data_IF_987180441142
#
_entry.id   IF_987180441142
#
_cell.length_a   1.000
_cell.length_b   1.000
_cell.length_c   1.000
_cell.angle_alpha   90.00
_cell.angle_beta   90.00
_cell.angle_gamma   90.00
#
_symmetry.space_group_name_H-M   'P 1'
#
loop_
_entity.id
_entity.type
_entity.pdbx_description
1 polymer ?
#
# COMPACT_ATOMS: atom_id res chain seq x y z
N UNK A 1 27.38 37.99 5.33
CA UNK A 1 26.26 37.46 5.08
C UNK A 1 25.59 36.49 4.28
N UNK A 2 26.28 36.64 2.76
CA UNK A 2 25.56 36.37 1.42
C UNK A 2 26.06 34.91 1.90
N UNK A 3 27.00 34.45 2.05
CA UNK A 3 27.54 32.81 1.77
C UNK A 3 26.60 32.19 2.64
N UNK A 4 25.41 32.13 3.89
CA UNK A 4 24.82 31.33 4.62
C UNK A 4 23.57 31.23 4.11
N UNK A 5 22.80 32.29 3.42
CA UNK A 5 21.89 32.08 2.80
C UNK A 5 21.70 31.21 2.18
N UNK A 6 23.10 31.30 0.73
CA UNK A 6 22.94 30.36 -0.49
C UNK A 6 23.09 28.63 0.00
N UNK A 7 23.86 28.82 1.35
CA UNK A 7 23.77 27.16 1.61
C UNK A 7 22.37 26.26 2.35
N UNK A 8 21.95 27.74 3.06
CA UNK A 8 20.52 27.25 3.65
C UNK A 8 19.73 26.88 2.40
N UNK A 9 19.75 27.72 1.51
CA UNK A 9 18.66 27.65 0.58
C UNK A 9 18.95 26.27 -0.25
N UNK A 10 19.62 25.98 -0.39
CA UNK A 10 20.24 24.65 -0.88
C UNK A 10 19.84 23.44 0.03
N UNK A 11 19.99 23.27 1.28
CA UNK A 11 19.85 22.42 2.01
C UNK A 11 18.34 22.09 1.79
N UNK A 12 17.34 23.11 1.70
CA UNK A 12 16.04 23.54 1.84
C UNK A 12 15.88 22.24 0.34
N UNK A 13 16.57 23.15 -0.78
CA UNK A 13 15.77 22.46 -1.75
C UNK A 13 15.67 20.85 -1.86
N UNK A 14 17.49 20.33 -1.38
CA UNK A 14 17.62 19.29 -1.55
C UNK A 14 16.32 18.32 -0.48
N UNK A 15 16.07 18.98 1.06
CA UNK A 15 15.19 18.46 1.63
C UNK A 15 13.63 18.33 1.06
N UNK A 16 13.54 19.16 0.18
CA UNK A 16 12.05 19.29 -0.24
C UNK A 16 12.00 17.57 -1.47
N UNK A 17 13.23 17.49 -2.05
CA UNK A 17 13.28 16.77 -3.11
C UNK A 17 13.23 16.04 -2.80
N UNK A 18 13.89 15.40 -1.82
CA UNK A 18 14.09 14.00 -0.85
C UNK A 18 12.61 13.72 -0.28
N UNK A 19 11.54 14.69 0.36
CA UNK A 19 10.15 14.54 0.60
C UNK A 19 9.61 13.78 -0.25
N UNK A 20 9.92 14.45 -1.32
CA UNK A 20 8.80 14.26 -2.70
C UNK A 20 8.97 12.94 -3.53
N UNK A 21 10.38 12.52 -3.30
CA UNK A 21 11.00 10.94 -3.71
C UNK A 21 10.37 10.06 -2.95
N UNK A 22 10.85 10.37 -1.56
CA UNK A 22 9.55 9.37 -0.09
C UNK A 22 7.78 9.48 -0.24
N UNK A 23 7.55 10.26 -1.24
CA UNK A 23 6.10 10.34 -1.07
C UNK A 23 5.63 9.49 -2.15
N UNK A 24 6.41 9.97 -3.42
CA UNK A 24 5.91 9.17 -4.67
C UNK A 24 6.56 7.83 -4.23
N UNK A 25 7.37 7.60 -3.97
CA UNK A 25 7.44 6.13 -3.14
C UNK A 25 6.40 5.14 -2.60
N UNK A 26 6.03 5.69 -1.47
CA UNK A 26 5.39 5.39 -0.70
C UNK A 26 3.65 5.34 -1.35
N UNK A 27 3.68 6.40 -1.97
CA UNK A 27 2.60 5.94 -3.01
C UNK A 27 2.46 4.76 -4.32
N UNK A 28 3.49 4.52 -5.09
CA UNK A 28 4.13 3.59 -5.62
C UNK A 28 3.85 2.28 -4.93
N UNK A 29 4.07 2.23 -3.54
CA UNK A 29 4.03 0.95 -2.77
C UNK A 29 2.78 0.53 -2.57
N UNK A 30 1.92 1.22 -2.13
CA UNK A 30 0.34 0.99 -1.58
C UNK A 30 -0.25 1.08 -3.12
N UNK A 31 0.13 1.71 -4.30
CA UNK A 31 -0.43 1.27 -5.44
C UNK A 31 -0.20 -0.30 -5.63
N UNK A 32 1.02 -0.90 -5.79
CA UNK A 32 1.84 -2.16 -5.69
C UNK A 32 1.30 -3.66 -4.73
N UNK A 33 0.91 -2.82 -3.59
CA UNK A 33 -0.07 -3.54 -2.75
C UNK A 33 -1.20 -4.21 -3.33
N UNK A 34 -1.74 -2.90 -3.70
CA UNK A 34 -3.25 -3.27 -4.14
C UNK A 34 -3.19 -4.11 -5.38
N UNK A 35 -2.66 -4.39 -6.32
CA UNK A 35 -2.07 -4.59 -7.30
C UNK A 35 -1.76 -5.49 -7.61
N UNK A 36 -1.39 -5.90 -6.40
CA UNK A 36 -0.80 -7.80 -5.85
C UNK A 36 -2.15 -8.47 -4.94
N UNK A 37 -2.45 -7.99 -4.74
CA UNK A 37 -4.00 -8.20 -3.92
C UNK A 37 -4.87 -8.54 -4.58
N UNK A 38 -5.21 -7.79 -5.71
CA UNK A 38 -5.81 -7.70 -6.68
C UNK A 38 -5.47 -9.12 -7.88
N UNK A 39 -4.74 -9.50 -8.10
CA UNK A 39 -3.97 -10.53 -8.55
C UNK A 39 -4.21 -11.98 -8.03
N UNK A 40 -3.75 -11.77 -6.87
CA UNK A 40 -4.11 -12.99 -5.43
C UNK A 40 -5.46 -13.66 -5.73
N UNK A 41 -6.50 -12.18 -5.94
CA UNK A 41 -8.10 -12.53 -5.81
C UNK A 41 -8.14 -13.33 -7.16
N UNK A 42 -8.07 -12.58 -8.12
CA UNK A 42 -8.20 -13.46 -9.52
C UNK A 42 -7.67 -14.79 -9.32
N UNK A 43 -6.91 -15.25 -9.23
CA UNK A 43 -6.26 -16.11 -9.27
C UNK A 43 -6.98 -17.13 -8.45
N UNK A 44 -7.54 -16.56 -7.04
CA UNK A 44 -8.27 -17.83 -6.51
C UNK A 44 -9.71 -17.97 -6.60
N UNK A 45 -10.32 -16.93 -7.31
CA UNK A 45 -11.80 -16.92 -7.62
C UNK A 45 -11.93 -17.77 -9.06
N UNK A 46 -10.61 -17.64 -9.94
CA UNK A 46 -10.19 -18.66 -11.40
C UNK A 46 -10.48 -20.49 -10.74
N UNK A 47 -9.70 -20.07 -9.65
CA UNK A 47 -9.24 -21.93 -9.25
C UNK A 47 -10.61 -22.36 -8.23
N UNK A 48 -11.24 -21.46 -7.46
CA UNK A 48 -12.61 -22.17 -7.10
C UNK A 48 -13.35 -22.22 -8.39
N UNK A 49 -13.55 -21.72 -9.03
CA UNK A 49 -14.17 -21.75 -10.08
C UNK A 49 -14.76 -23.56 -11.14
N UNK A 50 -13.21 -23.07 -11.16
CA UNK A 50 -12.37 -24.53 -11.81
C UNK A 50 -12.91 -25.67 -11.38
N UNK A 51 -12.48 -25.59 -10.02
CA UNK A 51 -12.73 -26.73 -9.15
C UNK A 51 -14.26 -27.19 -9.06
N UNK A 52 -14.98 -25.97 -8.44
CA UNK A 52 -16.54 -26.06 -8.77
C UNK A 52 -17.24 -26.39 -9.70
N UNK A 53 -16.07 -26.72 -10.52
CA UNK A 53 -17.21 -26.89 -12.11
C UNK A 53 -16.72 -28.60 -12.25
N UNK A 54 -15.79 -29.15 -11.65
CA UNK A 54 -15.64 -30.60 -11.65
C UNK A 54 -16.99 -31.36 -11.14
N UNK A 55 -17.50 -32.02 -12.36
CA UNK A 55 -18.32 -33.82 -11.84
C UNK A 55 -18.35 -34.01 -10.97
N UNK A 56 -19.50 -33.97 -10.43
CA UNK A 56 -19.28 -34.73 -9.08
C UNK A 56 -19.08 -36.53 -9.45
N UNK A 57 -19.27 -36.78 -10.37
CA UNK A 57 -18.98 -38.20 -11.25
C UNK A 57 -17.61 -38.56 -10.96
N UNK A 58 -16.54 -37.60 -11.32
CA UNK A 58 -15.08 -37.50 -11.58
C UNK A 58 -14.45 -36.86 -9.84
N UNK A 59 -15.62 -36.22 -8.96
CA UNK A 59 -14.90 -35.76 -8.11
C UNK A 59 -16.24 -35.62 -6.69
N UNK A 60 -16.31 -37.40 -6.29
CA UNK A 60 -17.15 -37.60 -5.60
C UNK A 60 -16.71 -37.78 -4.08
N UNK A 61 -17.77 -38.74 -2.63
CA UNK A 61 -17.45 -39.11 -1.43
C UNK A 61 -17.02 -38.05 -0.88
N UNK A 62 -16.22 -38.60 0.25
CA UNK A 62 -15.64 -38.00 1.46
C UNK A 62 -14.49 -37.47 0.97
N UNK A 63 -13.69 -37.70 -0.03
CA UNK A 63 -12.53 -37.00 -0.57
C UNK A 63 -12.88 -35.99 -1.11
N UNK A 64 -14.00 -35.31 -1.54
CA UNK A 64 -14.94 -34.29 -2.22
C UNK A 64 -15.26 -33.62 -0.71
N UNK A 65 -15.95 -33.83 -0.01
CA UNK A 65 -16.09 -32.87 1.14
C UNK A 65 -14.94 -32.69 2.01
N UNK A 66 -13.95 -33.56 2.14
CA UNK A 66 -12.45 -32.85 2.37
C UNK A 66 -12.20 -31.76 1.90
N UNK A 67 -11.80 -31.79 0.36
CA UNK A 67 -11.03 -31.10 -0.71
C UNK A 67 -11.87 -29.68 -0.34
N UNK A 68 -13.53 -29.46 -0.20
CA UNK A 68 -14.37 -28.74 0.15
C UNK A 68 -14.11 -27.72 1.13
N UNK A 69 -13.76 -28.23 2.27
CA UNK A 69 -13.36 -27.72 3.42
C UNK A 69 -12.06 -26.68 3.81
N UNK A 70 -11.26 -27.45 2.98
CA UNK A 70 -9.84 -27.11 1.94
C UNK A 70 -9.89 -25.33 1.87
N UNK A 71 -10.86 -26.08 0.60
CA UNK A 71 -10.88 -24.29 -0.20
C UNK A 71 -11.68 -23.63 0.57
N UNK A 72 -13.03 -23.71 1.17
CA UNK A 72 -13.48 -22.86 2.30
C UNK A 72 -12.57 -22.21 3.07
N UNK A 73 -11.60 -23.06 3.83
CA UNK A 73 -10.75 -22.34 4.84
C UNK A 73 -9.71 -21.51 4.12
N UNK A 74 -9.01 -22.11 2.45
CA UNK A 74 -7.94 -21.00 2.14
C UNK A 74 -8.70 -20.15 1.69
N UNK A 75 -9.91 -19.97 1.26
CA UNK A 75 -10.76 -18.80 0.69
C UNK A 75 -10.58 -17.51 2.09
N UNK A 76 -11.38 -18.34 3.23
CA UNK A 76 -11.42 -17.57 4.09
C UNK A 76 -10.35 -16.80 4.68
N UNK A 77 -8.90 -17.56 4.79
CA UNK A 77 -7.77 -16.79 5.15
C UNK A 77 -7.30 -16.11 3.87
N UNK A 78 -7.46 -16.33 2.23
CA UNK A 78 -7.25 -14.99 1.75
C UNK A 78 -7.54 -13.79 1.66
N UNK A 79 -9.20 -13.90 1.67
CA UNK A 79 -9.96 -12.80 2.40
C UNK A 79 -9.62 -12.25 3.20
N UNK A 80 -9.12 -12.94 4.27
CA UNK A 80 -8.26 -11.99 5.58
C UNK A 80 -7.13 -11.34 4.53
N UNK A 81 -6.30 -11.79 4.35
CA UNK A 81 -4.66 -11.49 4.02
C UNK A 81 -5.47 -10.25 2.81
N UNK A 82 -6.51 -10.09 2.13
CA UNK A 82 -6.94 -9.06 1.27
C UNK A 82 -7.12 -8.24 1.92
N UNK A 83 -7.88 -8.16 3.19
CA UNK A 83 -8.29 -7.08 3.79
C UNK A 83 -7.21 -6.30 4.87
N UNK A 84 -6.15 -7.06 5.17
CA UNK A 84 -5.14 -7.21 5.93
C UNK A 84 -3.94 -6.04 4.85
N UNK A 85 -3.85 -6.30 3.66
CA UNK A 85 -3.12 -5.84 2.47
C UNK A 85 -3.92 -4.42 2.03
N UNK A 86 -4.95 -4.33 1.87
CA UNK A 86 -5.80 -3.00 2.08
C UNK A 86 -5.61 -2.32 3.24
N UNK A 87 -6.37 -2.60 3.99
CA UNK A 87 -5.25 -1.52 5.52
C UNK A 87 -3.61 -1.16 5.27
N UNK A 88 -3.24 -1.99 4.96
CA UNK A 88 -1.57 -1.59 4.99
C UNK A 88 -1.49 -0.59 3.95
N UNK A 89 -2.19 -0.81 2.80
CA UNK A 89 -2.21 0.47 1.41
C UNK A 89 -2.89 1.54 1.85
N UNK A 90 -3.99 1.45 2.51
CA UNK A 90 -4.70 2.77 3.26
C UNK A 90 -3.66 3.60 4.31
N UNK A 91 -3.14 3.04 5.30
CA UNK A 91 -2.35 3.29 6.07
C UNK A 91 -1.10 3.68 5.45
N UNK A 92 -0.18 3.67 4.44
CA UNK A 92 0.98 4.15 3.59
C UNK A 92 -0.15 5.58 3.17
N UNK A 93 -1.04 5.42 2.45
CA UNK A 93 -1.44 6.75 2.28
C UNK A 93 -1.84 7.58 3.35
N UNK A 94 -2.20 7.35 4.51
CA UNK A 94 -2.29 8.07 5.08
C UNK A 94 -1.71 8.81 6.19
N UNK A 95 -0.35 7.99 6.45
CA UNK A 95 0.61 8.61 6.49
C UNK A 95 1.70 9.26 5.58
N UNK A 96 1.52 9.32 4.49
CA UNK A 96 1.86 9.90 3.19
C UNK A 96 1.25 11.63 3.26
N UNK A 97 -0.36 11.68 3.61
CA UNK A 97 -0.30 12.62 3.80
C UNK A 97 0.07 13.58 5.08
N UNK A 98 -0.25 12.60 6.28
CA UNK A 98 0.03 13.37 7.31
C UNK A 98 1.48 14.28 7.23
N UNK A 99 2.91 13.10 6.52
CA UNK A 99 3.76 13.23 6.59
C UNK A 99 3.75 14.79 5.84
N UNK A 100 3.03 14.77 4.46
CA UNK A 100 3.04 16.02 3.34
C UNK A 100 2.95 17.63 3.97
N UNK A 101 1.16 17.33 5.05
CA UNK A 101 0.70 18.17 5.96
C UNK A 101 2.08 18.98 7.30
N UNK A 102 3.19 18.35 7.64
CA UNK A 102 4.23 18.22 8.55
C UNK A 102 5.09 19.11 7.66
N UNK A 103 5.60 18.76 6.98
CA UNK A 103 6.48 19.22 6.17
C UNK A 103 5.98 20.47 5.42
N UNK A 104 4.74 20.63 5.07
CA UNK A 104 3.76 22.10 4.57
C UNK A 104 4.40 23.10 6.09
N UNK A 105 3.62 22.35 6.95
CA UNK A 105 3.76 23.26 8.08
C UNK A 105 5.40 23.49 8.76
N UNK A 106 6.49 22.56 8.65
CA UNK A 106 7.30 22.77 8.74
C UNK A 106 8.22 24.52 8.15
N UNK A 107 8.12 23.94 6.22
CA UNK A 107 8.28 24.92 5.95
C UNK A 107 7.80 26.21 5.92
N UNK A 108 6.36 26.54 6.48
CA UNK A 108 5.81 27.91 6.68
C UNK A 108 6.45 28.41 7.94
N UNK A 109 6.71 27.81 8.72
CA UNK A 109 7.51 27.93 10.09
C UNK A 109 8.62 28.72 9.93
N UNK A 110 9.61 27.74 9.11
CA UNK A 110 10.93 27.98 8.99
C UNK A 110 10.99 29.67 7.57
N UNK A 111 10.05 29.63 7.11
CA UNK A 111 9.57 31.30 5.90
C UNK A 111 9.55 32.17 7.02
N UNK A 112 8.22 32.04 7.74
CA UNK A 112 8.18 32.81 8.79
C UNK A 112 9.35 33.17 9.96
N UNK A 113 9.82 32.49 10.38
CA UNK A 113 11.14 32.60 11.19
C UNK A 113 12.29 33.56 10.27
N UNK A 114 12.68 33.10 9.01
CA UNK A 114 13.75 33.76 8.00
C UNK A 114 12.81 35.65 7.68
N UNK A 115 12.02 35.56 7.52
CA UNK A 115 10.81 36.87 7.11
C UNK A 115 11.08 37.87 8.65
N UNK A 116 11.59 37.19 9.83
CA UNK A 116 11.71 38.30 10.92
C UNK A 116 12.73 38.26 11.23
N UNK A 117 14.20 38.10 10.31
CA UNK A 117 15.49 38.55 10.10
C UNK A 117 15.86 39.77 9.19
#
# INVERSE_FOLDING_TARGET
>A
MRRNQTEVVTVQLDMANRLSTDFDLMHSVAATTDARNEEIRAMLQAFIGRMGSVPSSVWGGLAAVRFKDVLDRWNAESTRLYRVLQTIAETIRHNEVALREAAENHARHIAAAGGNL
#
